data_IF_924429024787
#
_entry.id   IF_924429024787
#
_cell.length_a   1.000
_cell.length_b   1.000
_cell.length_c   1.000
_cell.angle_alpha   90.00
_cell.angle_beta   90.00
_cell.angle_gamma   90.00
#
_symmetry.space_group_name_H-M   'P 1'
#
loop_
_entity.id
_entity.type
_entity.pdbx_description
1 polymer ?
#
# COMPACT_ATOMS: atom_id res chain seq x y z
N UNK A 1 -11.94 -6.92 29.74
CA UNK A 1 -12.65 -5.58 29.18
C UNK A 1 -13.38 -5.99 28.34
N UNK A 2 -14.92 -5.61 28.10
CA UNK A 2 -15.69 -5.53 26.33
C UNK A 2 -14.56 -4.51 25.32
N UNK A 3 -15.14 -5.16 24.37
CA UNK A 3 -14.80 -4.22 23.00
C UNK A 3 -15.33 -3.17 23.18
N UNK A 4 -16.25 -2.63 23.58
CA UNK A 4 -16.99 -1.49 23.32
C UNK A 4 -16.31 -0.32 24.44
N UNK A 5 -15.71 -0.92 25.80
CA UNK A 5 -15.05 -0.50 26.85
C UNK A 5 -13.53 0.23 26.69
N UNK A 6 -13.10 -0.55 25.37
CA UNK A 6 -11.94 -0.65 24.90
C UNK A 6 -11.76 0.91 23.39
N UNK A 7 -13.27 0.91 22.80
CA UNK A 7 -13.77 1.48 21.90
C UNK A 7 -13.68 3.01 22.49
N UNK A 8 -14.01 3.38 23.50
CA UNK A 8 -14.59 4.11 24.28
C UNK A 8 -13.01 4.71 25.11
N UNK A 9 -12.34 3.96 25.93
CA UNK A 9 -10.91 4.38 26.51
C UNK A 9 -10.13 5.01 25.55
N UNK A 10 -10.18 4.25 24.19
CA UNK A 10 -8.91 4.40 23.19
C UNK A 10 -9.00 5.45 21.90
N UNK A 11 -10.36 5.62 21.93
CA UNK A 11 -11.35 6.30 21.10
C UNK A 11 -10.94 6.31 19.64
N UNK A 12 -10.95 4.76 19.56
CA UNK A 12 -10.45 3.81 17.93
C UNK A 12 -11.94 3.05 17.90
N UNK A 13 -12.42 3.37 16.63
CA UNK A 13 -13.21 2.42 16.15
C UNK A 13 -13.10 0.49 16.66
N UNK A 14 -14.14 -0.40 16.72
CA UNK A 14 -14.35 -1.44 17.04
C UNK A 14 -13.04 -1.91 15.84
N UNK A 15 -13.64 -1.96 14.55
CA UNK A 15 -13.19 -1.66 13.69
C UNK A 15 -11.62 -2.23 13.64
N UNK A 16 -11.02 -1.37 14.01
CA UNK A 16 -9.63 -0.71 14.28
C UNK A 16 -9.10 -1.93 15.38
N UNK A 17 -9.78 -2.38 16.91
CA UNK A 17 -9.31 -3.04 17.32
C UNK A 17 -9.23 -4.59 17.00
N UNK A 18 -10.41 -5.22 16.21
CA UNK A 18 -10.42 -6.14 15.72
C UNK A 18 -9.54 -6.43 14.67
N UNK A 19 -9.06 -5.31 13.84
CA UNK A 19 -7.98 -6.03 13.03
C UNK A 19 -6.74 -5.74 13.38
N UNK A 20 -6.63 -4.65 14.68
CA UNK A 20 -4.95 -5.03 15.77
C UNK A 20 -4.89 -6.49 15.80
N UNK A 21 -6.47 -7.16 16.58
CA UNK A 21 -6.25 -8.96 17.11
C UNK A 21 -6.10 -9.57 15.06
N UNK A 22 -6.59 -9.19 14.28
CA UNK A 22 -6.39 -9.84 13.17
C UNK A 22 -4.70 -9.99 13.03
N UNK A 23 -4.09 -9.04 12.79
CA UNK A 23 -2.72 -8.73 12.66
C UNK A 23 -2.02 -9.40 13.58
N UNK A 24 -2.09 -10.31 14.79
CA UNK A 24 -1.74 -10.54 15.60
C UNK A 24 -0.96 -9.99 16.99
N UNK A 25 -1.42 -8.51 16.76
CA UNK A 25 -0.79 -7.97 17.63
C UNK A 25 -1.74 -7.78 19.34
N UNK A 26 -2.58 -8.25 19.52
CA UNK A 26 -3.22 -8.64 20.99
C UNK A 26 -4.16 -9.53 20.28
N UNK A 27 -4.63 -10.35 21.45
CA UNK A 27 -4.94 -11.87 21.72
C UNK A 27 -5.54 -11.63 23.31
N UNK A 28 -6.85 -10.76 22.81
CA UNK A 28 -7.75 -11.24 23.96
C UNK A 28 -8.42 -12.63 24.59
N UNK A 29 -8.51 -12.56 25.31
CA UNK A 29 -9.38 -13.85 26.14
C UNK A 29 -10.58 -13.72 25.49
N UNK A 30 -11.63 -15.28 25.94
CA UNK A 30 -12.86 -15.20 25.66
C UNK A 30 -13.29 -15.67 26.79
N UNK A 31 -14.86 -15.28 27.35
CA UNK A 31 -15.18 -15.75 28.57
C UNK A 31 -16.01 -17.14 27.94
N UNK A 32 -16.73 -17.84 29.03
CA UNK A 32 -17.43 -18.67 28.46
C UNK A 32 -18.54 -18.48 27.45
N UNK A 33 -19.21 -17.63 27.75
CA UNK A 33 -20.04 -16.99 26.53
C UNK A 33 -19.63 -16.79 25.07
N UNK A 34 -18.36 -16.95 25.08
CA UNK A 34 -17.43 -16.72 23.74
C UNK A 34 -17.59 -15.26 23.47
N UNK A 35 -17.71 -14.05 24.57
CA UNK A 35 -17.14 -12.85 24.06
C UNK A 35 -15.47 -12.58 24.50
N UNK A 36 -15.32 -11.25 23.76
CA UNK A 36 -13.61 -11.06 23.98
C UNK A 36 -13.75 -10.61 25.48
N UNK A 37 -12.34 -10.40 25.74
CA UNK A 37 -11.99 -10.24 27.50
C UNK A 37 -10.76 -9.47 27.00
N UNK A 38 -10.96 -8.00 26.90
CA UNK A 38 -9.40 -7.83 26.96
C UNK A 38 -8.53 -7.43 28.31
N UNK A 39 -7.50 -7.73 28.83
CA UNK A 39 -6.81 -7.72 29.79
C UNK A 39 -6.17 -6.19 30.21
N UNK A 40 -6.00 -5.65 31.12
CA UNK A 40 -5.11 -4.71 31.01
C UNK A 40 -4.36 -4.46 30.51
N UNK A 41 -3.38 -5.41 30.59
CA UNK A 41 -2.36 -5.31 29.80
C UNK A 41 -2.36 -5.41 27.97
N UNK A 42 -3.50 -6.24 27.39
CA UNK A 42 -4.11 -5.78 26.18
C UNK A 42 -4.02 -4.55 26.01
N UNK A 43 -4.74 -3.72 26.56
CA UNK A 43 -5.16 -2.58 26.60
C UNK A 43 -3.91 -1.53 26.77
N UNK A 44 -2.98 -1.62 27.30
CA UNK A 44 -1.70 -0.90 27.66
C UNK A 44 -1.41 -1.77 25.74
N UNK A 45 -1.06 -2.40 25.71
CA UNK A 45 -0.81 -2.78 23.82
C UNK A 45 -1.00 -2.20 23.40
N UNK A 46 -2.58 -2.20 23.23
CA UNK A 46 -3.13 -1.11 22.27
C UNK A 46 -2.53 -0.28 22.77
N UNK A 47 -2.35 0.88 23.30
CA UNK A 47 -2.53 2.23 23.85
C UNK A 47 -0.92 2.46 23.01
N UNK A 48 -0.11 1.50 23.37
CA UNK A 48 1.02 1.62 22.41
C UNK A 48 1.13 1.46 21.06
N UNK A 49 0.48 0.83 20.68
CA UNK A 49 0.39 0.65 19.04
C UNK A 49 -0.70 1.89 18.63
N UNK A 50 -1.19 2.06 19.24
CA UNK A 50 -2.38 3.68 18.95
C UNK A 50 -1.40 4.91 18.71
N UNK A 51 -0.15 5.20 20.02
CA UNK A 51 0.71 5.77 19.60
C UNK A 51 2.13 6.03 18.60
N UNK A 52 2.29 4.41 18.33
CA UNK A 52 3.04 4.45 17.38
C UNK A 52 2.67 4.76 15.85
N UNK A 53 0.42 4.23 15.73
CA UNK A 53 0.15 4.62 14.78
C UNK A 53 0.20 6.32 14.39
N UNK A 54 -0.28 6.77 14.96
CA UNK A 54 -0.30 8.34 14.98
C UNK A 54 0.63 8.82 14.47
N UNK A 55 2.33 8.48 15.01
CA UNK A 55 3.55 8.74 14.19
C UNK A 55 3.48 8.32 12.78
N UNK A 56 2.67 7.43 12.17
CA UNK A 56 2.93 6.53 11.28
C UNK A 56 3.57 5.66 10.71
N UNK A 57 4.18 4.99 12.02
CA UNK A 57 4.08 3.62 12.09
C UNK A 57 3.67 2.69 10.99
N UNK A 58 4.35 1.56 10.49
CA UNK A 58 3.45 0.38 10.03
C UNK A 58 2.79 -0.51 10.57
N UNK A 59 2.03 -1.30 10.25
CA UNK A 59 1.90 -2.10 11.50
C UNK A 59 2.47 -3.17 11.68
N UNK A 60 3.56 -3.77 10.22
CA UNK A 60 4.47 -4.26 10.19
C UNK A 60 5.57 -3.93 11.45
N UNK A 61 6.05 -2.83 10.97
CA UNK A 61 7.03 -2.09 11.88
C UNK A 61 6.71 -2.81 13.34
N UNK A 62 5.67 -2.21 13.49
CA UNK A 62 5.01 -2.60 14.87
C UNK A 62 5.06 -3.82 15.50
N UNK A 63 4.79 -4.63 14.93
CA UNK A 63 5.22 -6.11 14.74
C UNK A 63 5.97 -6.66 15.10
N UNK A 64 7.18 -5.97 14.42
CA UNK A 64 8.67 -5.96 14.34
C UNK A 64 9.59 -5.57 15.84
N UNK A 65 8.81 -4.73 15.91
CA UNK A 65 9.09 -3.82 17.71
C UNK A 65 8.54 -4.88 18.42
N UNK A 66 7.11 -5.25 18.71
CA UNK A 66 6.83 -6.14 19.88
C UNK A 66 7.51 -7.34 19.85
N UNK A 67 7.92 -8.08 18.49
CA UNK A 67 8.73 -9.44 18.45
C UNK A 67 10.10 -9.10 19.08
N UNK A 68 10.75 -8.01 18.54
CA UNK A 68 11.93 -8.02 19.32
C UNK A 68 12.67 -8.32 18.15
N UNK A 69 12.48 -8.27 16.92
CA UNK A 69 13.10 -8.14 15.64
C UNK A 69 13.84 -7.21 15.46
N UNK A 70 13.22 -5.64 15.64
CA UNK A 70 13.92 -4.62 15.27
C UNK A 70 14.02 -3.50 16.31
N UNK A 71 15.27 -2.73 16.79
CA UNK A 71 15.03 -1.64 18.04
C UNK A 71 13.78 -0.54 17.76
N UNK A 72 13.28 -0.08 18.66
CA UNK A 72 12.17 0.93 18.06
C UNK A 72 12.71 1.87 17.87
N UNK A 73 14.12 1.80 18.04
CA UNK A 73 15.01 3.89 17.81
C UNK A 73 15.31 3.45 16.49
N UNK A 74 15.53 2.31 15.56
CA UNK A 74 16.21 2.11 14.61
C UNK A 74 14.92 2.62 13.76
N UNK A 75 13.40 1.92 13.82
CA UNK A 75 12.04 1.98 13.47
C UNK A 75 11.80 3.80 13.54
N UNK A 76 12.12 4.43 14.76
CA UNK A 76 12.12 5.59 14.81
C UNK A 76 12.80 6.65 13.45
N UNK A 77 13.88 6.05 13.65
CA UNK A 77 14.81 6.98 12.80
C UNK A 77 14.49 7.11 11.51
N UNK A 78 14.26 6.11 10.76
CA UNK A 78 13.67 5.57 9.39
C UNK A 78 12.50 5.87 9.02
N UNK A 79 11.80 5.85 10.27
CA UNK A 79 10.20 6.92 10.27
C UNK A 79 10.57 8.23 9.99
N UNK A 80 11.49 8.92 10.45
CA UNK A 80 11.59 10.61 10.58
C UNK A 80 12.48 10.94 9.46
N UNK A 81 12.74 9.54 8.68
CA UNK A 81 13.99 10.30 7.11
C UNK A 81 12.17 10.20 6.63
N UNK A 82 11.24 8.93 6.24
CA UNK A 82 10.61 9.24 5.58
C UNK A 82 9.42 10.43 5.64
N UNK A 83 8.74 10.94 6.72
CA UNK A 83 8.40 12.23 6.97
C UNK A 83 8.84 13.09 6.84
N UNK A 84 10.09 13.28 6.88
CA UNK A 84 10.95 14.57 6.14
C UNK A 84 11.02 14.54 4.87
N UNK A 85 10.65 13.64 3.96
CA UNK A 85 10.86 13.78 2.72
C UNK A 85 9.81 13.93 2.38
N UNK A 86 8.49 13.42 2.66
CA UNK A 86 6.91 13.16 3.06
C UNK A 86 6.76 15.04 2.77
N UNK A 87 7.02 15.79 3.76
CA UNK A 87 7.41 17.01 4.15
C UNK A 87 7.90 17.72 2.84
N UNK A 88 9.23 17.05 2.35
CA UNK A 88 9.88 17.83 1.53
C UNK A 88 9.08 18.16 0.05
N UNK A 89 8.48 16.71 0.13
CA UNK A 89 7.44 16.87 -1.21
C UNK A 89 6.22 17.54 -1.17
N UNK A 90 5.65 17.73 -0.55
CA UNK A 90 4.22 18.68 0.05
C UNK A 90 5.00 20.03 -0.17
N UNK A 91 5.86 20.55 0.06
CA UNK A 91 6.79 21.83 0.10
C UNK A 91 6.74 22.20 -1.09
N UNK A 92 7.56 21.40 -2.07
CA UNK A 92 7.88 21.36 -3.87
C UNK A 92 6.23 21.61 -4.07
N UNK A 93 5.70 20.73 -3.96
CA UNK A 93 4.11 20.64 -4.42
C UNK A 93 3.06 22.02 -4.28
N UNK A 94 3.36 22.48 -2.98
CA UNK A 94 2.59 23.87 -2.42
C UNK A 94 3.40 25.38 -3.14
N UNK A 95 4.75 25.19 -3.20
CA UNK A 95 5.51 26.36 -3.79
C UNK A 95 5.13 26.13 -5.57
N UNK A 96 5.09 25.27 -6.10
CA UNK A 96 4.80 25.23 -7.52
C UNK A 96 3.50 25.74 -7.96
N UNK A 97 2.29 24.93 -7.07
CA UNK A 97 0.53 25.25 -7.55
C UNK A 97 0.74 27.00 -6.93
N UNK A 98 1.26 27.68 -5.54
CA UNK A 98 1.17 28.80 -5.89
C UNK A 98 1.87 29.62 -6.73
N UNK A 99 2.97 29.50 -7.04
CA UNK A 99 3.60 30.25 -8.53
C UNK A 99 2.44 29.77 -9.93
N UNK A 100 2.04 28.94 -10.22
CA UNK A 100 1.06 28.52 -10.83
C UNK A 100 0.21 29.40 -10.94
N UNK A 101 -0.73 29.42 -9.73
CA UNK A 101 -2.00 30.62 -8.88
C UNK A 101 -1.91 32.28 -9.48
N UNK A 102 -0.61 32.03 -9.23
CA UNK A 102 -0.64 33.23 -9.05
C UNK A 102 0.19 34.16 -10.61
N UNK A 103 0.45 33.04 -11.31
CA UNK A 103 0.63 33.30 -13.00
C UNK A 103 -0.67 33.69 -13.85
N UNK A 104 -1.45 33.45 -13.13
CA UNK A 104 -3.16 33.20 -13.23
C UNK A 104 -3.66 32.60 -14.81
N UNK A 105 -2.67 31.79 -14.92
CA UNK A 105 -2.70 30.91 -16.47
C UNK A 105 -3.90 29.71 -16.45
N UNK A 106 -4.64 29.83 -17.88
CA UNK A 106 -4.86 28.13 -18.33
C UNK A 106 -4.54 27.68 -18.75
N UNK A 107 -4.60 26.09 -18.73
CA UNK A 107 -3.85 24.89 -18.78
C UNK A 107 -3.21 24.81 -20.83
N UNK A 108 -4.04 25.96 -21.54
CA UNK A 108 -4.01 25.63 -22.58
C UNK A 108 -2.91 26.76 -23.09
N UNK A 109 -2.40 27.47 -22.04
CA UNK A 109 -1.35 29.11 -21.90
C UNK A 109 -0.30 28.50 -20.94
N UNK A 110 -0.55 26.98 -20.08
CA UNK A 110 0.45 26.62 -19.21
C UNK A 110 1.96 26.40 -19.95
N UNK A 111 3.16 27.37 -19.57
CA UNK A 111 4.28 27.29 -19.92
C UNK A 111 5.16 26.16 -19.73
N UNK A 112 4.93 25.19 -20.28
CA UNK A 112 5.81 23.93 -19.67
C UNK A 112 7.33 24.19 -19.36
N UNK A 113 8.09 24.68 -20.69
CA UNK A 113 9.53 25.12 -20.14
C UNK A 113 9.75 25.69 -18.83
N UNK A 114 8.82 26.70 -18.58
CA UNK A 114 8.99 27.56 -17.61
C UNK A 114 9.13 26.71 -15.96
N UNK A 115 7.71 25.99 -16.16
CA UNK A 115 7.23 25.46 -14.77
C UNK A 115 8.32 24.36 -14.72
N UNK A 116 8.88 23.48 -15.75
CA UNK A 116 9.75 22.54 -15.76
C UNK A 116 11.13 23.01 -15.20
N UNK A 117 11.47 24.08 -15.39
CA UNK A 117 12.96 24.31 -15.08
C UNK A 117 12.65 25.00 -13.56
N UNK A 118 11.31 25.38 -13.23
CA UNK A 118 11.16 25.92 -11.96
C UNK A 118 11.10 24.41 -10.61
N UNK A 119 10.89 23.36 -11.00
CA UNK A 119 10.41 21.92 -10.51
C UNK A 119 12.28 21.65 -10.78
N UNK A 120 13.48 21.66 -11.41
CA UNK A 120 14.62 21.50 -11.43
C UNK A 120 15.47 22.49 -10.57
N UNK A 121 15.06 24.02 -10.27
CA UNK A 121 15.26 24.54 -9.24
C UNK A 121 15.03 24.14 -7.79
N UNK A 122 14.00 24.10 -7.65
CA UNK A 122 13.30 23.51 -6.44
C UNK A 122 13.83 22.40 -5.85
N UNK A 123 14.04 21.25 -6.81
CA UNK A 123 15.12 20.23 -6.33
C UNK A 123 16.61 20.26 -6.07
N UNK A 124 16.92 21.15 -7.26
CA UNK A 124 18.81 21.85 -6.14
C UNK A 124 18.57 22.53 -4.84
N UNK A 125 17.21 23.14 -5.00
CA UNK A 125 17.17 23.47 -3.36
C UNK A 125 16.49 22.70 -2.41
N UNK A 126 16.70 21.44 -2.55
CA UNK A 126 16.21 20.30 -1.57
C UNK A 126 14.98 20.06 -1.68
N UNK A 127 14.22 20.55 -2.34
CA UNK A 127 12.52 20.39 -2.38
C UNK A 127 12.66 18.86 -2.91
N UNK A 128 11.40 18.65 -2.44
CA UNK A 128 11.12 17.01 -3.75
C UNK A 128 9.82 17.37 -4.14
N UNK A 129 9.67 16.42 -5.38
CA UNK A 129 7.98 16.48 -5.66
C UNK A 129 7.48 15.14 -5.39
N UNK A 130 5.97 14.85 -6.20
CA UNK A 130 5.51 13.45 -6.02
C UNK A 130 5.81 12.65 -6.75
N UNK A 131 6.55 11.30 -6.50
CA UNK A 131 7.25 10.29 -7.70
C UNK A 131 5.98 9.65 -8.15
N UNK A 132 5.23 10.29 -9.62
CA UNK A 132 4.87 9.90 -10.10
C UNK A 132 4.86 8.51 -10.77
N UNK A 133 6.15 7.50 -10.48
CA UNK A 133 6.32 6.50 -11.02
C UNK A 133 5.31 5.42 -9.66
N UNK A 134 6.04 6.35 -8.39
CA UNK A 134 5.12 5.56 -7.10
C UNK A 134 4.04 5.50 -7.10
N UNK A 135 3.28 6.65 -7.21
CA UNK A 135 1.98 6.86 -7.55
C UNK A 135 0.99 5.76 -8.31
N UNK A 136 1.61 5.57 -9.54
CA UNK A 136 1.16 4.24 -10.21
C UNK A 136 1.12 2.96 -9.43
N UNK A 137 2.63 3.03 -9.04
CA UNK A 137 2.81 1.86 -8.48
C UNK A 137 2.25 0.76 -7.73
N UNK A 138 1.65 2.54 -6.57
CA UNK A 138 0.88 2.27 -5.59
C UNK A 138 -0.28 1.40 -6.15
N UNK A 139 -0.97 2.30 -7.12
CA UNK A 139 -2.71 1.84 -7.92
C UNK A 139 -2.37 0.86 -7.68
N UNK A 140 -1.44 0.47 -8.98
CA UNK A 140 -1.39 -0.92 -9.68
C UNK A 140 -1.35 -2.15 -8.50
N UNK A 141 -0.67 -1.72 -7.49
CA UNK A 141 -0.65 -2.77 -6.12
C UNK A 141 -2.11 -2.53 -5.53
N UNK A 142 -3.02 -1.42 -5.18
CA UNK A 142 -4.23 -1.72 -4.86
C UNK A 142 -5.30 -2.43 -5.58
N UNK A 143 -4.89 -2.61 -7.14
CA UNK A 143 -5.91 -2.77 -7.88
C UNK A 143 -5.61 -4.16 -7.70
N UNK A 144 -4.46 -4.68 -8.19
CA UNK A 144 -3.60 -6.06 -7.53
C UNK A 144 -4.36 -6.75 -6.07
N UNK A 145 -4.37 -6.02 -5.47
CA UNK A 145 -4.42 -6.58 -4.29
C UNK A 145 -5.87 -6.41 -4.06
N UNK A 146 -7.11 -5.65 -4.53
CA UNK A 146 -8.53 -5.77 -4.64
C UNK A 146 -8.97 -7.07 -5.35
N UNK A 147 -8.06 -7.35 -6.27
CA UNK A 147 -8.88 -8.43 -7.17
C UNK A 147 -7.88 -9.51 -6.24
N UNK A 148 -7.03 -10.11 -5.62
CA UNK A 148 -6.41 -11.53 -4.77
C UNK A 148 -7.11 -11.23 -3.36
N UNK A 149 -7.55 -10.05 -2.85
CA UNK A 149 -8.06 -9.80 -1.54
C UNK A 149 -9.58 -10.66 -1.85
N UNK A 150 -10.12 -10.86 -0.36
CA UNK A 150 -11.23 -11.41 -0.16
C UNK A 150 -12.41 -10.12 0.00
N UNK A 151 -12.32 -9.31 -0.79
CA UNK A 151 -13.27 -8.13 -0.69
C UNK A 151 -13.84 -7.92 -2.03
N UNK A 152 -14.56 -6.56 -2.07
CA UNK A 152 -15.85 -6.31 -2.99
C UNK A 152 -14.69 -5.03 -3.37
N UNK A 153 -15.72 -4.43 -4.36
CA UNK A 153 -14.72 -3.44 -4.95
C UNK A 153 -15.28 -2.04 -3.85
N UNK A 154 -15.86 -2.03 -2.92
CA UNK A 154 -15.84 -0.96 -1.95
C UNK A 154 -15.16 -1.61 -0.72
N UNK A 155 -14.21 -2.17 -0.86
CA UNK A 155 -13.11 -3.04 -0.01
C UNK A 155 -14.32 -3.82 1.61
N UNK A 156 -15.23 -3.87 1.41
CA UNK A 156 -16.01 -5.02 1.93
C UNK A 156 -15.15 -6.29 2.05
N UNK A 157 -14.93 -7.18 2.76
CA UNK A 157 -14.94 -8.61 2.68
C UNK A 157 -16.38 -9.42 2.17
N UNK A 158 -16.12 -10.54 1.37
CA UNK A 158 -16.85 -10.96 1.24
C UNK A 158 -17.45 -12.20 1.94
N UNK A 159 -18.72 -12.47 2.17
CA UNK A 159 -19.65 -13.12 3.32
C UNK A 159 -19.24 -14.75 2.75
N UNK A 160 -18.78 -15.19 1.88
CA UNK A 160 -18.98 -16.42 1.21
C UNK A 160 -17.85 -16.70 0.01
N UNK A 161 -16.86 -17.76 0.60
CA UNK A 161 -15.87 -18.26 -0.48
C UNK A 161 -16.35 -18.29 -2.00
N UNK A 162 -17.40 -18.76 -2.37
CA UNK A 162 -18.57 -19.00 -3.35
C UNK A 162 -18.26 -17.94 -4.52
N UNK A 163 -18.65 -16.62 -3.80
CA UNK A 163 -18.65 -15.20 -4.08
C UNK A 163 -16.99 -15.15 -5.12
N UNK A 164 -15.86 -15.69 -4.53
CA UNK A 164 -14.61 -15.19 -5.27
C UNK A 164 -14.30 -16.16 -6.82
N UNK A 165 -14.94 -17.35 -6.20
CA UNK A 165 -14.79 -18.49 -7.68
C UNK A 165 -14.40 -17.62 -8.73
N UNK A 166 -15.72 -16.69 -9.11
CA UNK A 166 -15.24 -16.44 -10.86
C UNK A 166 -14.72 -15.61 -11.29
N UNK A 167 -13.77 -14.96 -10.26
CA UNK A 167 -12.99 -14.10 -10.26
C UNK A 167 -11.44 -14.57 -10.06
N UNK A 168 -10.94 -15.59 -9.44
CA UNK A 168 -10.35 -16.98 -9.60
C UNK A 168 -10.09 -17.49 -10.60
N UNK A 169 -11.07 -17.88 -11.41
CA UNK A 169 -11.21 -18.53 -13.03
C UNK A 169 -11.03 -17.52 -13.97
N UNK A 170 -11.08 -16.19 -13.65
CA UNK A 170 -10.99 -15.52 -14.30
C UNK A 170 -9.26 -15.02 -14.48
N UNK A 171 -8.85 -15.44 -13.64
CA UNK A 171 -7.13 -15.10 -12.97
C UNK A 171 -6.40 -16.22 -13.78
N UNK A 172 -7.03 -17.55 -13.93
CA UNK A 172 -6.84 -18.83 -13.96
C UNK A 172 -6.40 -19.23 -15.82
N UNK A 173 -7.99 -18.48 -16.10
CA UNK A 173 -7.69 -17.99 -17.67
C UNK A 173 -6.68 -17.33 -18.19
N UNK A 174 -6.60 -16.49 -17.96
CA UNK A 174 -5.32 -15.14 -18.18
C UNK A 174 -3.78 -15.71 -17.91
N UNK A 175 -4.13 -16.40 -17.08
CA UNK A 175 -2.60 -17.13 -16.88
C UNK A 175 -2.15 -18.63 -18.07
N UNK A 176 -3.45 -19.06 -18.14
CA UNK A 176 -3.70 -20.24 -19.42
C UNK A 176 -3.21 -19.48 -20.56
N UNK A 177 -4.24 -18.88 -21.49
CA UNK A 177 -3.95 -17.95 -22.23
C UNK A 177 -2.49 -17.26 -22.57
N UNK A 178 -1.95 -16.76 -21.20
CA UNK A 178 -0.53 -16.39 -21.48
C UNK A 178 0.63 -17.37 -21.65
N UNK A 179 0.03 -18.79 -20.90
CA UNK A 179 1.10 -19.93 -21.43
C UNK A 179 1.20 -20.29 -22.69
N UNK A 180 0.31 -19.94 -23.01
CA UNK A 180 -0.51 -21.09 -24.45
C UNK A 180 0.28 -19.69 -25.15
N UNK A 181 0.10 -18.31 -25.20
CA UNK A 181 1.02 -17.19 -26.24
C UNK A 181 2.71 -17.50 -26.00
N UNK A 182 2.77 -17.86 -25.09
CA UNK A 182 4.54 -18.09 -24.82
C UNK A 182 5.00 -19.42 -25.44
N UNK A 183 4.30 -20.27 -25.51
CA UNK A 183 4.36 -22.08 -26.01
C UNK A 183 4.06 -21.62 -27.54
N UNK A 184 3.51 -21.01 -28.00
CA UNK A 184 3.33 -20.66 -29.37
C UNK A 184 4.11 -20.01 -29.85
N UNK A 185 4.75 -18.81 -29.46
CA UNK A 185 5.99 -18.14 -30.07
C UNK A 185 7.40 -19.12 -30.01
N UNK A 186 7.52 -19.62 -28.86
CA UNK A 186 8.41 -20.64 -28.80
C UNK A 186 8.45 -21.95 -29.71
N UNK A 187 7.27 -22.13 -30.37
CA UNK A 187 7.02 -23.44 -30.99
C UNK A 187 7.12 -22.57 -32.66
N UNK A 188 6.61 -21.30 -33.20
CA UNK A 188 6.89 -20.69 -33.87
C UNK A 188 8.40 -20.15 -34.35
N UNK A 189 9.20 -19.86 -33.47
CA UNK A 189 10.30 -19.69 -33.73
C UNK A 189 11.51 -20.93 -33.82
N UNK A 190 11.08 -22.44 -33.15
CA UNK A 190 11.94 -23.44 -33.51
C UNK A 190 11.39 -23.69 -34.70
N UNK A 191 10.45 -23.36 -35.31
CA UNK A 191 10.26 -23.63 -36.79
C UNK A 191 10.48 -23.01 -37.87
N UNK A 192 10.48 -21.78 -37.30
CA UNK A 192 11.59 -20.88 -38.75
C UNK A 192 13.06 -21.42 -38.27
N UNK A 193 13.44 -21.69 -37.30
CA UNK A 193 15.01 -21.94 -37.03
C UNK A 193 15.34 -23.43 -37.93
N UNK A 194 14.85 -24.38 -38.23
CA UNK A 194 14.29 -25.26 -38.84
C UNK A 194 14.10 -25.03 -40.67
N UNK A 195 13.73 -24.08 -40.38
CA UNK A 195 13.51 -23.77 -42.21
C UNK A 195 14.88 -23.19 -42.56
N UNK A 196 15.79 -22.25 -41.87
CA UNK A 196 16.88 -21.55 -42.31
C UNK A 196 17.86 -22.65 -42.30
N UNK A 197 18.32 -23.60 -41.47
CA UNK A 197 18.77 -24.63 -42.02
C UNK A 197 18.85 -25.63 -43.42
N UNK A 198 17.31 -25.46 -43.92
CA UNK A 198 16.59 -26.14 -44.74
C UNK A 198 17.33 -25.52 -46.30
N UNK A 199 17.08 -24.66 -46.18
CA UNK A 199 17.64 -23.53 -47.59
C UNK A 199 19.06 -23.11 -48.23
N UNK A 200 19.68 -24.23 -46.81
CA UNK A 200 21.64 -23.41 -47.41
C UNK A 200 22.16 -24.66 -47.51
N UNK A 201 21.32 -25.84 -48.13
CA UNK A 201 21.88 -27.11 -48.03
C UNK A 201 21.73 -27.06 -49.92
#
# INVERSE_FOLDING_TARGET
MTIKEVEQLLEIPRATVRFYEKEGLVNPSREGNGYRDYSDEDVEKLKKIVILRKIGMSVEDINDIFDGVKSINEVLDANIIKLQKQMNELKGAINLSKKIKEDDVDISSLDTDRYWNTIDEEEKQGNSFIDIAKDIADIEKGVIFSYFSWVDENGKPYDSFIKCIPRLLIIILIAGCFVCAIEREWTFHNFLGDYEEFCVS
#
